data_IF_542318681760
#
_entry.id   IF_542318681760
#
_cell.length_a   1.000
_cell.length_b   1.000
_cell.length_c   1.000
_cell.angle_alpha   90.00
_cell.angle_beta   90.00
_cell.angle_gamma   90.00
#
_symmetry.space_group_name_H-M   'P 1'
#
loop_
_entity.id
_entity.type
_entity.pdbx_description
1 polymer ?
#
# COMPACT_ATOMS: atom_id res chain seq x y z
N UNK A 1 8.97 -2.60 16.02
CA UNK A 1 9.63 -1.72 14.81
C UNK A 1 9.57 -2.24 13.48
N UNK A 2 8.62 -2.10 12.33
CA UNK A 2 8.76 -2.70 10.97
C UNK A 2 9.30 -1.79 9.74
N UNK A 3 10.86 -1.65 9.83
CA UNK A 3 11.27 -0.91 9.01
C UNK A 3 10.87 -1.02 7.70
N UNK A 4 10.13 -0.38 6.94
CA UNK A 4 9.66 -0.53 5.79
C UNK A 4 10.40 -0.04 4.51
N UNK A 5 11.58 -0.75 3.99
CA UNK A 5 11.95 -0.08 2.92
C UNK A 5 11.26 -0.25 1.78
N UNK A 6 11.08 1.17 1.08
CA UNK A 6 10.80 1.58 -0.13
C UNK A 6 12.18 1.27 -0.98
N UNK A 7 12.17 0.11 -1.95
CA UNK A 7 13.25 0.13 -3.08
C UNK A 7 13.01 0.63 -4.31
N UNK A 8 13.62 1.56 -4.95
CA UNK A 8 13.14 2.01 -6.19
C UNK A 8 14.39 1.52 -7.39
N UNK A 9 13.33 0.67 -8.05
CA UNK A 9 13.83 0.26 -9.27
C UNK A 9 15.20 -1.03 -9.08
N UNK A 10 14.92 -2.14 -9.90
CA UNK A 10 15.75 -2.88 -10.33
C UNK A 10 16.80 -4.11 -9.16
N UNK A 11 16.90 -3.58 -8.16
CA UNK A 11 17.36 -4.18 -6.87
C UNK A 11 16.65 -5.27 -6.04
N UNK A 12 15.77 -5.22 -5.87
CA UNK A 12 14.22 -6.07 -5.14
C UNK A 12 14.97 -7.40 -4.91
N UNK A 13 15.21 -8.42 -5.87
CA UNK A 13 15.75 -9.41 -5.48
C UNK A 13 16.72 -9.39 -4.34
N UNK A 14 18.09 -8.27 -5.19
CA UNK A 14 19.30 -8.18 -4.25
C UNK A 14 19.02 -7.65 -2.89
N UNK A 15 18.50 -7.01 -2.60
CA UNK A 15 18.05 -6.42 -1.45
C UNK A 15 17.32 -7.42 -0.15
N UNK A 16 16.13 -7.87 -1.10
CA UNK A 16 15.54 -9.11 -0.40
C UNK A 16 16.44 -10.15 0.47
N UNK A 17 17.42 -10.71 -0.78
CA UNK A 17 18.39 -11.67 -0.31
C UNK A 17 19.74 -11.06 0.68
N UNK A 18 19.97 -10.02 0.47
CA UNK A 18 20.84 -9.03 1.32
C UNK A 18 20.30 -8.76 2.80
N UNK A 19 18.97 -8.59 2.95
CA UNK A 19 18.34 -8.42 4.31
C UNK A 19 19.20 -9.34 5.20
N UNK A 20 19.84 -9.15 6.42
CA UNK A 20 19.73 -9.75 7.86
C UNK A 20 18.51 -10.70 7.85
N UNK A 21 18.51 -12.21 8.01
CA UNK A 21 17.56 -13.24 8.35
C UNK A 21 17.56 -13.11 9.99
N UNK A 22 17.51 -12.28 10.69
CA UNK A 22 17.03 -12.37 11.48
C UNK A 22 17.02 -13.43 12.44
N UNK A 23 18.10 -13.96 13.86
CA UNK A 23 17.79 -15.40 14.23
C UNK A 23 16.38 -16.26 14.13
N UNK A 24 15.57 -16.25 14.49
CA UNK A 24 14.26 -16.36 13.67
C UNK A 24 13.98 -17.44 12.83
N UNK A 25 14.96 -17.18 11.23
CA UNK A 25 14.27 -17.32 9.87
C UNK A 25 12.90 -16.90 9.42
N UNK A 26 13.19 -15.69 9.78
CA UNK A 26 11.57 -14.56 9.49
C UNK A 26 12.02 -14.39 8.44
N UNK A 27 11.25 -14.30 7.32
CA UNK A 27 11.56 -13.47 6.21
C UNK A 27 11.21 -11.85 5.82
N UNK A 28 11.54 -11.12 5.57
CA UNK A 28 11.52 -9.98 5.62
C UNK A 28 10.15 -9.46 4.50
N UNK A 29 9.48 -8.31 5.35
CA UNK A 29 8.91 -7.77 4.03
C UNK A 29 9.09 -6.71 3.68
N UNK A 30 9.49 -6.77 1.57
CA UNK A 30 9.75 -5.53 0.90
C UNK A 30 8.52 -5.22 0.60
N UNK A 31 8.40 -4.13 0.65
CA UNK A 31 7.77 -3.07 -0.34
C UNK A 31 7.66 -2.80 -1.61
N UNK A 32 7.63 -2.84 -2.93
CA UNK A 32 7.89 -1.72 -3.76
C UNK A 32 7.24 -1.20 -4.78
N UNK A 33 7.63 -0.19 -5.25
CA UNK A 33 6.85 0.82 -6.15
C UNK A 33 6.79 0.29 -7.95
N UNK A 34 7.82 0.09 -7.81
CA UNK A 34 8.26 -0.80 -9.37
C UNK A 34 8.46 -2.07 -9.80
N UNK A 35 8.20 -3.08 -10.67
CA UNK A 35 8.59 -4.34 -10.62
C UNK A 35 8.02 -4.90 -11.94
N UNK A 36 8.77 -6.09 -12.38
CA UNK A 36 8.73 -6.69 -13.49
C UNK A 36 8.09 -8.39 -12.93
N UNK A 37 8.57 -8.86 -14.10
CA UNK A 37 8.22 -10.21 -14.24
C UNK A 37 8.91 -11.04 -13.27
N UNK A 38 7.97 -11.64 -12.26
CA UNK A 38 8.90 -13.00 -11.09
C UNK A 38 9.41 -12.25 -9.64
N UNK A 39 8.65 -10.72 -10.19
CA UNK A 39 8.90 -10.01 -8.46
C UNK A 39 8.25 -10.22 -7.38
N UNK A 40 7.13 -11.22 -7.46
CA UNK A 40 5.95 -11.35 -6.51
C UNK A 40 6.82 -12.37 -5.51
N UNK A 41 7.88 -13.24 -5.78
CA UNK A 41 8.51 -14.04 -4.71
C UNK A 41 9.23 -13.38 -3.70
N UNK A 42 9.44 -11.88 -4.16
CA UNK A 42 10.67 -11.33 -3.08
C UNK A 42 9.88 -9.76 -2.51
N UNK A 43 8.87 -9.46 -3.06
CA UNK A 43 8.59 -8.13 -2.39
C UNK A 43 6.62 -7.85 -2.51
N UNK A 44 5.98 -7.03 -2.04
CA UNK A 44 4.51 -6.73 -2.40
C UNK A 44 4.52 -5.78 -3.16
N UNK A 45 3.56 -5.71 -4.09
CA UNK A 45 3.59 -4.21 -4.59
C UNK A 45 2.51 -3.05 -4.12
N UNK A 46 2.74 -1.77 -4.15
CA UNK A 46 2.49 -0.82 -3.57
C UNK A 46 1.40 -0.23 -4.75
N UNK A 47 0.21 0.12 -5.27
CA UNK A 47 0.23 1.00 -6.40
C UNK A 47 1.03 2.75 -5.82
N UNK A 48 0.48 3.64 -7.44
CA UNK A 48 1.58 4.84 -7.24
C UNK A 48 0.96 5.48 -6.47
N UNK A 49 1.15 6.93 -6.62
CA UNK A 49 0.96 7.99 -5.58
C UNK A 49 -0.72 8.59 -6.08
N UNK A 50 -1.75 8.11 -5.15
CA UNK A 50 -3.18 8.65 -5.29
C UNK A 50 -3.59 9.74 -4.89
N UNK A 51 -4.22 10.58 -5.27
CA UNK A 51 -5.27 11.89 -4.86
C UNK A 51 -6.29 11.47 -4.32
N UNK A 52 -6.79 12.37 -2.88
CA UNK A 52 -8.26 12.38 -2.37
C UNK A 52 -9.36 12.45 -2.66
N UNK A 53 -9.46 11.58 -4.35
CA UNK A 53 -10.49 11.92 -4.93
C UNK A 53 -10.91 10.64 -5.11
N UNK A 54 -12.19 10.79 -5.56
CA UNK A 54 -13.45 9.30 -5.62
C UNK A 54 -12.64 8.63 -7.43
N UNK A 55 -12.20 9.35 -7.95
CA UNK A 55 -12.08 8.60 -9.29
C UNK A 55 -11.00 7.67 -8.98
N UNK A 56 -9.79 8.29 -7.86
CA UNK A 56 -8.85 7.18 -7.82
C UNK A 56 -9.21 6.11 -6.56
N UNK A 57 -10.52 6.29 -6.22
CA UNK A 57 -10.55 5.34 -5.36
C UNK A 57 -11.32 4.05 -6.24
N UNK A 58 -12.07 4.55 -7.35
CA UNK A 58 -13.08 3.74 -8.40
C UNK A 58 -11.77 3.02 -9.35
N UNK A 59 -10.71 3.62 -9.62
CA UNK A 59 -9.40 3.40 -10.73
C UNK A 59 -8.70 2.21 -10.04
N UNK A 60 -8.20 2.22 -8.64
CA UNK A 60 -7.81 2.16 -7.82
C UNK A 60 -8.17 0.23 -7.55
N UNK A 61 -9.28 -0.58 -8.50
CA UNK A 61 -9.73 -2.05 -8.27
C UNK A 61 -9.50 -2.11 -9.46
N UNK A 62 -9.75 -2.27 -10.70
CA UNK A 62 -9.37 -2.97 -11.95
C UNK A 62 -7.34 -2.40 -11.89
N UNK A 63 -7.00 -1.54 -11.69
CA UNK A 63 -5.69 -1.14 -11.53
C UNK A 63 -4.56 -2.90 -10.53
N UNK A 64 -4.94 -2.17 -9.43
CA UNK A 64 -4.55 -3.65 -8.18
C UNK A 64 -4.63 -5.25 -9.23
N UNK A 65 -6.17 -4.94 -9.46
CA UNK A 65 -6.47 -6.65 -10.40
C UNK A 65 -5.71 -6.61 -11.58
N UNK A 66 -5.47 -5.76 -12.42
CA UNK A 66 -4.28 -5.73 -14.02
C UNK A 66 -2.77 -6.11 -13.42
N UNK A 67 -2.77 -6.01 -11.99
CA UNK A 67 -0.92 -6.01 -11.30
C UNK A 67 -1.00 -7.26 -11.02
N UNK A 68 -2.40 -8.04 -10.30
CA UNK A 68 -2.53 -9.47 -9.85
C UNK A 68 -2.33 -10.54 -11.41
N UNK A 69 -2.70 -9.57 -12.12
CA UNK A 69 -2.81 -10.90 -13.67
C UNK A 69 -1.23 -10.41 -14.03
N UNK A 70 -0.57 -9.84 -14.11
CA UNK A 70 1.03 -9.27 -14.07
C UNK A 70 1.82 -10.33 -13.32
N UNK A 71 1.53 -11.35 -12.51
CA UNK A 71 2.15 -11.98 -11.67
C UNK A 71 1.58 -11.58 -9.93
N UNK A 72 1.86 -10.04 -10.10
CA UNK A 72 1.75 -9.68 -8.73
C UNK A 72 0.96 -9.81 -7.77
N UNK A 73 0.92 -11.10 -6.86
CA UNK A 73 -0.54 -11.78 -5.98
C UNK A 73 -0.39 -10.39 -5.23
N UNK A 74 0.42 -9.61 -4.69
CA UNK A 74 0.51 -9.66 -3.61
C UNK A 74 0.38 -7.92 -3.38
N UNK A 75 -1.15 -7.30 -4.50
CA UNK A 75 -1.06 -5.69 -4.12
C UNK A 75 -2.28 -5.65 -3.35
N UNK A 76 -1.75 -4.01 -3.12
CA UNK A 76 -2.79 -2.96 -2.81
C UNK A 76 -2.71 -1.70 -2.92
N UNK A 77 -3.76 -1.39 -2.77
CA UNK A 77 -3.75 0.31 -2.49
C UNK A 77 -3.18 0.80 -1.45
N UNK A 78 -3.17 2.39 -1.11
CA UNK A 78 -2.98 3.06 -0.25
C UNK A 78 -3.92 3.52 0.06
N UNK A 79 -4.88 3.52 1.41
CA UNK A 79 -5.83 4.51 1.65
C UNK A 79 -5.26 5.76 2.01
N UNK A 80 -5.83 6.91 0.68
CA UNK A 80 -5.21 8.38 0.31
C UNK A 80 -3.91 8.73 0.81
N UNK A 81 -3.18 8.58 -0.12
CA UNK A 81 -1.92 8.00 0.18
C UNK A 81 -1.40 9.89 0.11
N UNK A 82 -1.40 10.67 -0.86
CA UNK A 82 -0.66 11.94 -1.25
C UNK A 82 -1.00 12.96 -0.93
N UNK A 83 -1.90 13.54 -1.90
CA UNK A 83 -2.64 15.04 -1.63
C UNK A 83 -4.56 15.48 -1.76
N UNK A 84 -4.38 16.02 -1.78
CA UNK A 84 -6.27 16.46 -1.29
C UNK A 84 -6.65 16.83 0.03
N UNK A 85 -8.28 17.26 -0.01
CA UNK A 85 -9.06 17.69 0.84
C UNK A 85 -9.79 16.17 1.11
N UNK A 86 -9.44 15.23 1.90
CA UNK A 86 -10.21 14.15 1.93
C UNK A 86 -11.25 14.33 2.90
N UNK A 87 -12.47 13.94 2.42
CA UNK A 87 -14.04 14.16 3.36
C UNK A 87 -14.47 13.30 4.10
N UNK A 88 -14.68 12.78 5.12
CA UNK A 88 -15.09 11.64 6.10
C UNK A 88 -15.61 10.43 5.34
N UNK A 89 -16.50 10.73 4.85
CA UNK A 89 -17.18 9.88 3.59
C UNK A 89 -16.05 8.86 2.86
N UNK A 90 -15.59 9.75 2.00
CA UNK A 90 -14.67 9.27 1.35
C UNK A 90 -13.32 8.00 1.31
N UNK A 91 -13.02 9.06 3.22
CA UNK A 91 -12.09 8.21 4.03
C UNK A 91 -13.05 6.61 4.22
N UNK A 92 -14.06 7.11 4.81
CA UNK A 92 -14.59 5.46 5.16
C UNK A 92 -14.65 4.44 4.01
N UNK A 93 -15.01 5.21 2.78
CA UNK A 93 -15.35 4.52 1.42
C UNK A 93 -13.74 3.54 1.47
N UNK A 94 -12.57 4.32 1.52
CA UNK A 94 -11.48 3.81 1.42
C UNK A 94 -11.26 2.73 2.18
N UNK A 95 -11.27 2.40 3.48
CA UNK A 95 -11.37 1.81 4.19
C UNK A 95 -12.41 0.69 3.94
N UNK A 96 -13.30 0.93 3.50
CA UNK A 96 -14.35 -0.44 3.92
C UNK A 96 -13.75 -0.89 2.13
N UNK A 97 -13.61 -0.47 1.36
CA UNK A 97 -13.22 -0.82 -0.24
C UNK A 97 -11.74 -1.54 -0.55
N UNK A 98 -10.96 -0.87 0.75
CA UNK A 98 -9.56 -1.59 0.47
C UNK A 98 -8.78 -2.61 1.75
N UNK A 99 -10.14 -2.65 2.71
CA UNK A 99 -9.62 -3.90 3.86
C UNK A 99 -9.85 -4.87 3.18
N UNK A 100 -10.18 -5.25 2.01
CA UNK A 100 -10.39 -6.53 1.02
C UNK A 100 -9.56 -7.41 0.53
N UNK A 101 -8.36 -6.19 0.51
CA UNK A 101 -6.99 -6.35 -0.83
C UNK A 101 -5.92 -6.92 0.32
N UNK A 102 -5.61 -7.88 -0.84
CA UNK A 102 -4.41 -8.67 0.09
C UNK A 102 -2.87 -7.83 0.88
N UNK A 103 -2.99 -6.90 0.67
CA UNK A 103 -2.29 -5.28 0.92
C UNK A 103 -2.93 -4.46 1.46
N UNK A 104 -3.15 -4.00 2.80
CA UNK A 104 -3.85 -2.96 3.37
C UNK A 104 -3.32 -2.05 4.20
N UNK A 105 -2.86 -1.17 3.57
CA UNK A 105 -2.23 0.32 4.17
C UNK A 105 -2.34 1.81 4.46
N UNK A 106 -3.11 2.42 5.43
CA UNK A 106 -3.56 3.90 5.34
C UNK A 106 -1.65 4.60 5.87
N UNK A 107 -1.59 5.74 4.98
CA UNK A 107 -0.90 6.11 5.09
C UNK A 107 -0.99 7.97 4.21
N UNK A 108 -0.64 8.91 4.86
CA UNK A 108 -0.30 10.05 4.66
C UNK A 108 0.89 10.52 4.08
N UNK A 109 1.10 12.23 3.56
CA UNK A 109 2.19 12.75 3.27
C UNK A 109 2.14 13.84 4.43
N UNK A 110 3.09 13.84 4.69
CA UNK A 110 4.08 14.80 5.82
C UNK A 110 3.39 16.15 5.82
N UNK A 111 3.10 16.71 4.67
CA UNK A 111 2.53 18.18 4.93
C UNK A 111 1.07 18.13 5.06
N UNK A 112 0.32 16.75 5.29
CA UNK A 112 -1.43 16.98 5.46
C UNK A 112 -1.44 16.21 6.56
N UNK A 113 -3.26 16.81 6.83
CA UNK A 113 -3.28 16.45 8.49
C UNK A 113 -3.38 14.95 8.96
N UNK A 114 -2.99 14.37 10.24
CA UNK A 114 -3.51 13.20 10.55
C UNK A 114 -4.45 12.81 9.77
N UNK A 115 -4.53 11.47 9.49
CA UNK A 115 -5.69 11.07 8.90
C UNK A 115 -5.70 9.15 9.60
N UNK A 116 -5.68 9.19 10.89
CA UNK A 116 -5.72 7.81 11.44
C UNK A 116 -7.23 7.51 11.95
N UNK A 117 -7.70 6.40 11.86
CA UNK A 117 -9.08 6.05 12.08
C UNK A 117 -9.33 6.58 13.61
N UNK A 118 -8.46 6.44 14.43
CA UNK A 118 -8.86 6.77 15.85
C UNK A 118 -8.50 8.26 16.12
N UNK A 119 -8.65 9.05 15.15
CA UNK A 119 -8.60 9.96 15.79
C UNK A 119 -9.92 10.64 15.01
N UNK A 120 -10.80 9.83 14.55
CA UNK A 120 -12.54 10.50 13.85
C UNK A 120 -13.16 9.78 15.14
N UNK A 121 -14.45 10.36 15.05
CA UNK A 121 -15.33 10.14 16.27
C UNK A 121 -16.06 8.45 15.69
N UNK A 122 -16.31 7.98 17.08
CA UNK A 122 -16.36 6.52 17.14
C UNK A 122 -17.62 5.87 15.70
N UNK A 123 -18.56 6.95 15.60
CA UNK A 123 -19.21 6.72 14.55
C UNK A 123 -19.10 6.65 13.34
N UNK A 124 -17.71 7.04 12.97
CA UNK A 124 -17.03 7.49 12.07
C UNK A 124 -15.98 6.07 11.59
N UNK A 125 -15.76 5.21 12.62
CA UNK A 125 -14.46 4.37 12.60
C UNK A 125 -15.52 3.47 11.65
N UNK A 126 -14.85 2.68 11.11
CA UNK A 126 -15.23 1.64 10.13
C UNK A 126 -14.45 0.09 10.78
#
# INVERSE_FOLDING_TARGET
>A
MFTTLQVYEEHVPHIADSLPRYEKKTKPFVLTRSYCSSYQRYAAALTANNNSAWDYLQISYPLCSSIVVAEMSFCGAVVDRFTGNLTYELYQRWYQGVAWRPFFRAHTHQYYERRKLYLYAEDVQV
#
